data_IF_376320063190
#
_entry.id   IF_376320063190
#
_cell.length_a   1.000
_cell.length_b   1.000
_cell.length_c   1.000
_cell.angle_alpha   90.00
_cell.angle_beta   90.00
_cell.angle_gamma   90.00
#
_symmetry.space_group_name_H-M   'P 1'
#
loop_
_entity.id
_entity.type
_entity.pdbx_description
1 polymer ?
#
# COMPACT_ATOMS: atom_id res chain seq x y z
N UNK A 1 -16.36 9.87 -14.20
CA UNK A 1 -15.22 10.45 -14.47
C UNK A 1 -15.24 11.57 -15.30
N UNK A 2 -15.04 11.03 -16.98
CA UNK A 2 -14.55 11.79 -17.59
C UNK A 2 -14.93 13.36 -17.91
N UNK A 3 -16.45 13.74 -17.64
CA UNK A 3 -17.07 14.60 -17.76
C UNK A 3 -16.46 15.94 -16.28
N UNK A 4 -15.53 14.93 -15.47
CA UNK A 4 -15.15 15.77 -14.28
C UNK A 4 -13.26 16.53 -15.30
N UNK A 5 -12.78 15.26 -15.82
CA UNK A 5 -11.84 15.50 -16.61
C UNK A 5 -12.31 16.40 -17.52
N UNK A 6 -13.02 16.90 -18.86
CA UNK A 6 -13.42 17.92 -19.36
C UNK A 6 -13.80 18.58 -19.16
N UNK A 7 -14.69 19.10 -17.30
CA UNK A 7 -14.99 20.26 -17.21
C UNK A 7 -14.57 21.42 -17.90
N UNK A 8 -13.13 21.55 -17.53
CA UNK A 8 -11.96 23.05 -17.96
C UNK A 8 -12.17 23.78 -19.60
N UNK A 9 -12.94 22.32 -20.46
CA UNK A 9 -12.35 22.65 -21.70
C UNK A 9 -13.71 22.59 -22.16
N UNK A 10 -14.49 23.48 -22.78
CA UNK A 10 -15.61 24.02 -23.41
C UNK A 10 -15.55 23.21 -24.98
N UNK A 11 -14.65 23.22 -25.60
CA UNK A 11 -14.38 22.64 -27.19
C UNK A 11 -14.63 21.08 -27.11
N UNK A 12 -14.39 20.61 -25.91
CA UNK A 12 -14.37 18.99 -25.98
C UNK A 12 -16.00 18.84 -25.27
N UNK A 13 -17.19 18.71 -26.26
CA UNK A 13 -18.05 18.47 -25.71
C UNK A 13 -18.63 16.86 -26.16
N UNK A 14 -18.92 16.20 -25.13
CA UNK A 14 -19.35 15.06 -25.35
C UNK A 14 -20.54 14.73 -24.23
N UNK A 15 -21.13 13.72 -25.26
CA UNK A 15 -22.77 12.67 -24.54
C UNK A 15 -22.58 11.82 -23.70
N UNK A 16 -23.43 11.08 -23.17
CA UNK A 16 -23.42 10.26 -22.34
C UNK A 16 -22.97 9.21 -23.07
N UNK A 17 -23.90 8.56 -24.09
CA UNK A 17 -23.33 7.95 -25.26
C UNK A 17 -21.91 7.51 -25.03
N UNK A 18 -21.20 8.43 -25.84
CA UNK A 18 -20.16 9.00 -25.71
C UNK A 18 -18.75 8.73 -25.10
N UNK A 19 -19.36 9.10 -23.80
CA UNK A 19 -18.18 8.81 -22.70
C UNK A 19 -18.63 7.41 -22.24
N UNK A 20 -19.32 6.72 -22.40
CA UNK A 20 -20.17 5.29 -22.16
C UNK A 20 -19.04 4.35 -23.08
N UNK A 21 -18.89 4.92 -24.44
CA UNK A 21 -17.92 4.14 -25.63
C UNK A 21 -16.69 4.67 -25.52
N UNK A 22 -16.39 5.50 -23.98
CA UNK A 22 -14.63 5.91 -24.03
C UNK A 22 -14.56 5.04 -22.83
N UNK A 23 -15.47 5.14 -22.05
CA UNK A 23 -15.05 4.83 -20.39
C UNK A 23 -14.17 3.21 -20.57
N UNK A 24 -14.09 1.91 -21.09
CA UNK A 24 -13.07 1.30 -21.02
C UNK A 24 -11.98 1.49 -21.45
N UNK A 25 -11.64 2.56 -22.89
CA UNK A 25 -10.02 3.15 -22.61
C UNK A 25 -9.60 4.09 -21.59
N UNK A 26 -10.68 4.44 -20.39
CA UNK A 26 -9.80 4.88 -19.11
C UNK A 26 -9.60 3.94 -18.42
N UNK A 27 -10.34 2.18 -17.92
CA UNK A 27 -9.95 1.81 -17.10
C UNK A 27 -8.40 1.19 -17.38
N UNK A 28 -7.60 1.28 -18.07
CA UNK A 28 -6.49 0.74 -17.96
C UNK A 28 -5.36 2.11 -17.61
N UNK A 29 -5.79 3.13 -17.62
CA UNK A 29 -5.08 4.28 -16.99
C UNK A 29 -5.15 4.20 -15.32
N UNK A 30 -6.31 3.68 -14.70
CA UNK A 30 -7.01 3.72 -13.16
C UNK A 30 -6.50 2.37 -12.72
N UNK A 31 -6.26 1.55 -13.51
CA UNK A 31 -5.46 0.10 -13.28
C UNK A 31 -3.87 0.79 -12.99
N UNK A 32 -3.61 1.30 -13.54
CA UNK A 32 -1.99 1.61 -13.49
C UNK A 32 -2.07 2.67 -12.29
N UNK A 33 -3.10 3.44 -11.84
CA UNK A 33 -2.71 4.34 -10.62
C UNK A 33 -3.03 5.80 -11.38
N UNK A 34 -2.95 5.72 -12.33
CA UNK A 34 -3.49 7.18 -13.15
C UNK A 34 -4.68 8.17 -12.90
N UNK A 35 -4.60 8.94 -11.78
CA UNK A 35 -6.06 9.50 -11.63
C UNK A 35 -6.66 10.76 -12.52
N UNK A 36 -7.38 11.42 -11.77
CA UNK A 36 -8.25 12.68 -12.46
C UNK A 36 -6.93 13.62 -13.20
N UNK A 37 -6.23 14.27 -12.18
CA UNK A 37 -5.23 15.02 -12.62
C UNK A 37 -4.54 14.61 -14.18
N UNK A 38 -3.79 13.58 -14.05
CA UNK A 38 -2.81 12.80 -14.80
C UNK A 38 -4.14 12.63 -16.70
N UNK A 39 -5.02 11.84 -16.49
CA UNK A 39 -6.12 12.53 -17.08
C UNK A 39 -6.01 13.42 -17.96
N UNK A 40 -6.43 14.30 -16.98
CA UNK A 40 -6.44 15.86 -17.68
C UNK A 40 -5.11 16.61 -18.40
N UNK A 41 -4.03 15.73 -17.63
CA UNK A 41 -2.74 16.58 -18.69
C UNK A 41 -2.84 15.98 -19.86
N UNK A 42 -2.69 14.29 -19.69
CA UNK A 42 -2.58 13.78 -21.24
C UNK A 42 -4.16 14.36 -22.33
N UNK A 43 -5.17 14.26 -21.67
CA UNK A 43 -6.17 14.72 -22.64
C UNK A 43 -6.74 15.95 -23.15
N UNK A 44 -6.33 17.00 -22.46
CA UNK A 44 -5.98 18.33 -22.20
C UNK A 44 -5.13 19.36 -22.60
N UNK A 45 -3.77 18.36 -23.00
CA UNK A 45 -2.69 19.48 -23.06
C UNK A 45 -2.44 19.06 -24.52
N UNK A 46 -1.75 20.56 -25.16
CA UNK A 46 -2.02 20.85 -26.38
C UNK A 46 -2.64 20.30 -27.42
N UNK A 47 -4.43 20.69 -26.68
CA UNK A 47 -5.27 20.72 -27.84
C UNK A 47 -5.34 21.69 -29.37
N UNK A 48 -5.62 21.30 -30.10
CA UNK A 48 -5.83 22.15 -31.24
C UNK A 48 -6.33 23.04 -30.95
N UNK A 49 -6.18 23.99 -32.00
CA UNK A 49 -6.92 25.25 -32.11
C UNK A 49 -8.36 24.87 -32.37
N UNK A 50 -8.59 23.92 -33.27
CA UNK A 50 -10.35 23.29 -33.70
C UNK A 50 -10.46 22.14 -33.34
N UNK A 51 -10.97 21.97 -33.04
CA UNK A 51 -11.78 19.99 -32.59
C UNK A 51 -12.53 20.25 -33.34
N UNK A 52 -12.69 19.35 -34.13
CA UNK A 52 -13.55 18.31 -35.14
C UNK A 52 -14.62 17.70 -34.65
N UNK A 53 -14.19 16.64 -33.82
CA UNK A 53 -14.84 15.62 -33.32
C UNK A 53 -14.09 15.55 -31.51
N UNK A 54 -14.85 15.76 -30.72
CA UNK A 54 -14.56 15.46 -29.32
C UNK A 54 -13.89 13.67 -28.76
N UNK A 55 -15.25 13.06 -29.60
CA UNK A 55 -14.55 11.32 -28.96
C UNK A 55 -14.09 11.05 -29.75
N UNK A 56 -13.27 11.66 -31.17
CA UNK A 56 -12.51 10.72 -31.86
C UNK A 56 -10.92 11.78 -30.95
N UNK A 57 -10.80 12.97 -30.96
CA UNK A 57 -9.79 12.69 -30.24
C UNK A 57 -9.49 12.46 -28.81
N UNK A 58 -10.42 12.17 -28.39
CA UNK A 58 -10.21 11.60 -26.78
C UNK A 58 -9.49 9.85 -26.57
N UNK A 59 -10.61 9.30 -27.85
CA UNK A 59 -10.07 8.33 -28.09
C UNK A 59 -8.47 7.91 -28.42
N UNK A 60 -8.03 8.68 -29.50
CA UNK A 60 -7.01 8.81 -29.97
C UNK A 60 -6.03 9.07 -28.65
N UNK A 61 -6.27 10.18 -28.13
CA UNK A 61 -5.56 10.43 -26.86
C UNK A 61 -5.32 9.43 -25.81
N UNK A 62 -6.46 8.89 -25.38
CA UNK A 62 -6.76 7.80 -24.12
C UNK A 62 -5.84 6.50 -24.71
N UNK A 63 -5.86 6.23 -25.79
CA UNK A 63 -5.18 5.30 -26.70
C UNK A 63 -3.29 5.67 -26.51
N UNK A 64 -2.98 6.47 -27.47
CA UNK A 64 -1.59 7.09 -27.74
C UNK A 64 -0.78 7.58 -26.63
N UNK A 65 -1.80 8.60 -25.37
CA UNK A 65 -0.74 8.48 -24.44
C UNK A 65 -0.89 7.59 -23.16
N UNK A 66 -1.61 6.75 -23.17
CA UNK A 66 -1.35 5.47 -22.11
C UNK A 66 0.14 5.28 -21.55
N UNK A 67 0.34 5.65 -20.53
CA UNK A 67 1.81 5.60 -19.78
C UNK A 67 1.95 3.66 -20.02
N UNK A 68 3.13 3.66 -20.16
CA UNK A 68 3.85 2.02 -19.96
C UNK A 68 3.16 1.26 -18.27
N UNK A 69 2.68 0.09 -18.19
CA UNK A 69 2.11 -0.41 -17.00
C UNK A 69 3.53 -0.32 -15.71
N UNK A 70 3.38 0.66 -14.33
CA UNK A 70 4.08 0.82 -13.66
C UNK A 70 4.87 -0.11 -13.33
N UNK A 71 6.32 -1.00 -13.80
CA UNK A 71 7.37 -1.85 -13.45
C UNK A 71 6.94 -2.01 -11.46
N UNK A 72 6.57 -3.22 -11.40
CA UNK A 72 6.55 -4.09 -9.88
C UNK A 72 7.66 -3.84 -9.01
N UNK A 73 7.55 -3.09 -8.24
CA UNK A 73 8.79 -2.21 -7.10
C UNK A 73 8.37 -3.65 -6.51
N UNK A 74 9.65 -4.35 -6.52
CA UNK A 74 10.25 -5.31 -5.74
C UNK A 74 10.87 -4.37 -4.41
N UNK A 75 9.87 -4.90 -3.28
CA UNK A 75 10.34 -3.99 -2.12
C UNK A 75 11.41 -4.86 -2.26
N UNK A 76 12.55 -3.68 -2.30
CA UNK A 76 14.21 -4.16 -1.57
C UNK A 76 13.97 -4.96 -0.52
N UNK A 77 14.67 -6.26 -0.39
CA UNK A 77 14.61 -6.74 0.99
C UNK A 77 15.07 -6.11 1.87
N UNK A 78 14.39 -5.59 3.01
CA UNK A 78 15.08 -4.84 3.73
C UNK A 78 16.40 -5.94 4.59
N UNK A 79 17.05 -4.69 3.94
CA UNK A 79 18.85 -5.41 4.74
C UNK A 79 18.54 -5.32 6.20
N UNK A 80 18.12 -6.21 7.30
CA UNK A 80 18.14 -5.84 8.85
C UNK A 80 19.62 -5.41 8.86
N UNK A 81 19.79 -4.56 9.72
CA UNK A 81 20.94 -4.22 10.69
C UNK A 81 20.70 -3.99 12.17
N UNK A 82 21.62 -4.00 12.96
CA UNK A 82 21.62 -3.41 14.48
C UNK A 82 21.91 -2.37 14.42
N UNK A 83 20.97 -1.87 15.60
CA UNK A 83 21.28 -0.10 15.99
C UNK A 83 22.56 -0.29 16.64
N UNK A 84 23.43 0.76 16.12
CA UNK A 84 24.73 1.42 16.94
C UNK A 84 24.81 1.81 18.15
N UNK A 85 23.09 2.07 18.62
CA UNK A 85 23.12 2.60 20.34
C UNK A 85 22.45 1.28 20.88
N UNK A 86 21.78 0.34 20.59
CA UNK A 86 21.03 -0.62 21.25
C UNK A 86 20.93 -2.05 20.77
N UNK A 87 21.56 -2.32 19.69
CA UNK A 87 21.49 -3.84 19.15
C UNK A 87 19.91 -4.31 18.81
N UNK A 88 19.23 -3.25 18.31
CA UNK A 88 17.79 -3.58 17.86
C UNK A 88 17.45 -3.53 16.59
N UNK A 89 17.24 -4.81 15.80
CA UNK A 89 16.70 -5.25 14.25
C UNK A 89 16.60 -3.57 14.28
N UNK A 90 17.01 -3.27 12.80
CA UNK A 90 16.37 -1.79 12.12
C UNK A 90 16.26 -2.44 10.91
N UNK A 91 15.52 -1.61 9.73
CA UNK A 91 15.12 -1.96 8.43
C UNK A 91 16.19 -0.72 7.27
N UNK A 92 17.41 -0.05 8.11
CA UNK A 92 18.19 0.69 7.38
C UNK A 92 19.56 1.02 8.43
N UNK A 93 20.54 0.90 8.02
CA UNK A 93 21.82 1.18 8.81
C UNK A 93 21.74 2.20 9.62
N UNK A 94 22.42 2.36 10.92
CA UNK A 94 21.83 3.54 12.08
C UNK A 94 21.82 3.68 13.42
N UNK A 95 20.87 4.54 13.66
CA UNK A 95 20.57 4.28 15.03
C UNK A 95 19.09 4.26 14.70
N UNK A 96 18.13 3.50 15.96
CA UNK A 96 17.25 3.12 15.86
C UNK A 96 16.28 4.59 15.97
N UNK A 97 14.96 4.41 15.55
CA UNK A 97 13.50 5.93 16.13
C UNK A 97 14.27 6.25 17.07
N UNK A 98 13.98 5.00 18.42
CA UNK A 98 14.14 5.46 19.66
C UNK A 98 15.62 5.97 20.08
N UNK A 99 16.62 5.58 19.84
CA UNK A 99 17.87 6.37 19.92
C UNK A 99 18.30 7.70 19.87
N UNK A 100 16.77 7.90 18.59
CA UNK A 100 17.50 9.13 18.15
C UNK A 100 16.32 10.22 18.28
N UNK A 101 15.84 9.56 19.55
CA UNK A 101 14.95 10.67 20.13
C UNK A 101 13.38 11.05 19.04
N UNK A 102 13.56 10.50 18.26
CA UNK A 102 12.31 10.54 17.13
C UNK A 102 11.11 9.05 17.40
N UNK A 103 11.54 8.21 18.45
CA UNK A 103 10.47 7.42 18.62
C UNK A 103 9.24 8.03 19.17
N UNK A 104 7.99 8.50 18.56
CA UNK A 104 6.86 8.85 19.30
C UNK A 104 6.48 7.82 20.72
N UNK A 105 6.62 8.27 21.78
CA UNK A 105 6.14 8.06 22.98
C UNK A 105 4.80 6.89 22.99
N UNK A 106 4.91 5.99 22.95
CA UNK A 106 4.06 5.04 23.08
C UNK A 106 3.18 5.32 23.89
N UNK A 107 1.80 5.38 23.27
CA UNK A 107 0.73 6.28 24.30
C UNK A 107 0.49 5.46 25.78
N UNK A 108 0.83 6.24 26.91
CA UNK A 108 0.73 5.53 28.11
C UNK A 108 -0.30 5.02 28.54
N UNK A 109 -1.19 3.93 28.01
CA UNK A 109 -1.57 2.96 28.83
C UNK A 109 -1.94 1.44 28.25
N UNK A 110 -0.68 1.02 27.90
CA UNK A 110 -1.03 -0.50 27.43
C UNK A 110 -0.61 -1.06 29.22
N UNK A 111 -1.88 -1.86 29.51
CA UNK A 111 -0.99 -2.61 30.82
C UNK A 111 -0.56 -3.63 30.78
N UNK A 112 0.81 -3.41 31.02
CA UNK A 112 1.99 -3.92 31.25
C UNK A 112 2.23 -4.88 32.40
N UNK A 113 1.18 -4.98 33.11
CA UNK A 113 0.98 -5.93 34.34
C UNK A 113 -0.15 -6.81 33.74
N UNK A 114 -1.39 -6.85 32.47
CA UNK A 114 -2.20 -7.72 32.01
C UNK A 114 -0.99 -8.07 31.15
N UNK A 115 -0.27 -7.58 30.20
CA UNK A 115 0.23 -8.30 29.14
C UNK A 115 1.28 -9.43 30.20
N UNK A 116 2.22 -8.91 31.12
CA UNK A 116 3.15 -9.70 32.06
C UNK A 116 2.39 -10.99 32.43
N UNK A 117 0.96 -10.50 32.74
CA UNK A 117 -0.03 -11.89 33.49
C UNK A 117 -0.33 -12.88 32.55
N UNK A 118 -0.92 -12.75 31.33
CA UNK A 118 -1.10 -13.44 30.40
C UNK A 118 0.03 -13.99 29.36
N UNK A 119 1.20 -13.94 29.47
CA UNK A 119 2.58 -14.30 28.99
C UNK A 119 2.75 -15.35 29.97
N UNK A 120 2.20 -14.88 31.64
CA UNK A 120 2.93 -15.84 32.46
C UNK A 120 2.23 -17.26 32.36
N UNK A 121 0.88 -16.97 32.76
CA UNK A 121 -0.48 -17.93 32.28
C UNK A 121 0.37 -18.82 31.12
N UNK A 122 0.39 -18.16 29.76
CA UNK A 122 0.50 -19.11 28.38
C UNK A 122 2.19 -20.21 28.66
N UNK A 123 2.64 -19.45 29.16
CA UNK A 123 3.94 -20.39 29.91
C UNK A 123 3.53 -21.34 30.27
N UNK A 124 3.30 -21.30 31.75
CA UNK A 124 2.60 -21.79 32.16
C UNK A 124 1.37 -23.32 31.62
N UNK A 125 0.88 -23.04 30.87
CA UNK A 125 0.18 -24.19 29.64
C UNK A 125 0.95 -24.85 28.94
N UNK A 126 1.81 -24.20 28.79
CA UNK A 126 2.72 -24.78 27.64
C UNK A 126 3.93 -25.92 28.24
N UNK A 127 4.12 -25.17 29.89
CA UNK A 127 5.10 -26.18 30.30
C UNK A 127 4.54 -27.52 31.12
N UNK A 128 3.00 -26.90 30.90
CA UNK A 128 2.15 -28.15 31.11
C UNK A 128 1.71 -29.38 30.61
N UNK A 129 1.72 -28.71 29.15
CA UNK A 129 1.69 -29.87 28.21
C UNK A 129 2.82 -30.45 27.55
N UNK A 130 3.93 -29.98 27.72
CA UNK A 130 5.39 -30.73 27.96
C UNK A 130 5.49 -31.57 29.03
N UNK A 131 5.33 -31.62 30.22
CA UNK A 131 5.17 -32.04 31.64
C UNK A 131 4.32 -33.39 31.34
N UNK A 132 3.30 -33.44 31.30
CA UNK A 132 2.41 -34.27 30.44
C UNK A 132 2.30 -35.19 29.49
N UNK A 133 3.64 -35.28 28.50
CA UNK A 133 3.22 -36.45 27.48
C UNK A 133 3.74 -37.76 28.11
N UNK A 134 3.10 -38.80 27.41
CA UNK A 134 3.25 -39.98 27.94
C UNK A 134 4.81 -40.49 27.89
N UNK A 135 5.03 -40.48 28.99
CA UNK A 135 6.72 -41.17 29.01
C UNK A 135 6.89 -40.89 30.51
N UNK A 136 6.11 -40.71 31.64
CA UNK A 136 6.75 -40.53 32.99
C UNK A 136 6.71 -42.11 33.89
N UNK A 137 7.33 -43.05 33.51
CA UNK A 137 7.63 -44.44 34.25
C UNK A 137 8.03 -43.98 35.56
N UNK A 138 6.97 -44.08 36.78
CA UNK A 138 6.97 -44.24 38.36
C UNK A 138 8.13 -45.46 38.91
N UNK A 139 9.28 -44.95 39.16
CA UNK A 139 9.81 -46.36 40.11
C UNK A 139 9.32 -47.13 40.59
N UNK A 140 8.97 -48.45 40.21
CA UNK A 140 8.43 -49.72 41.27
C UNK A 140 9.35 -49.30 42.80
N UNK A 141 8.74 -49.43 43.37
CA UNK A 141 9.08 -50.13 45.12
C UNK A 141 8.77 -51.56 45.28
N UNK A 142 10.81 -52.16 45.71
CA UNK A 142 10.71 -53.07 46.20
C UNK A 142 10.27 -53.37 47.38
#
# INVERSE_FOLDING_TARGET
MLFRVLRPEPRLRLGTVEAMALAPLVAPWLERGYGHRDLAEALLGGLPDRVHSAPAILRDRLTRKLPPAPEPVVPATPRWSECGTCARPIPHEGVCRSCAGLAREPGQTEDMAGRASIAARGRARVRAALNTGPGRVLPARA
#
